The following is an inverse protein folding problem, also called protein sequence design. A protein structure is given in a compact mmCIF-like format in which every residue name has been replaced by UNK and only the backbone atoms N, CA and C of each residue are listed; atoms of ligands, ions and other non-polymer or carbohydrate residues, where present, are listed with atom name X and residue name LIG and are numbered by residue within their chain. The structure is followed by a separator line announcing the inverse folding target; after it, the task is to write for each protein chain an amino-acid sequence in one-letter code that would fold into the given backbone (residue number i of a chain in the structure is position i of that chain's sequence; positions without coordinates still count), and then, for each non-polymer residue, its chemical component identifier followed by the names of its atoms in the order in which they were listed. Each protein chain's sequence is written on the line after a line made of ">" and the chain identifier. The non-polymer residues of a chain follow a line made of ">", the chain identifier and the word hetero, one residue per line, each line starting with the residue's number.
data_IF_957363648739
#
_entry.id   IF_957363648739
#
_cell.length_a   1.000
_cell.length_b   1.000
_cell.length_c   1.000
_cell.angle_alpha   90.00
_cell.angle_beta   90.00
_cell.angle_gamma   90.00
#
_symmetry.space_group_name_H-M   'P 1'
#
loop_
_entity.id
_entity.type
_entity.pdbx_description
1 polymer ?
#
# COMPACT_ATOMS: atom_id res chain seq x y z
N UNK A 1 -40.43 -4.06 5.93
CA UNK A 1 -39.12 -3.96 5.60
C UNK A 1 -38.54 -5.00 6.68
N UNK A 2 -38.03 -6.19 6.98
CA UNK A 2 -37.12 -7.24 7.45
C UNK A 2 -35.75 -6.55 7.88
N UNK A 3 -35.51 -5.97 8.68
CA UNK A 3 -34.53 -5.52 9.05
C UNK A 3 -33.75 -6.54 9.54
N UNK A 4 -32.40 -6.92 8.55
CA UNK A 4 -31.68 -8.31 8.99
C UNK A 4 -30.87 -7.69 9.90
N UNK A 5 -30.94 -8.54 11.19
CA UNK A 5 -29.86 -8.75 11.72
C UNK A 5 -28.09 -8.46 11.70
N UNK A 6 -27.64 -7.41 11.29
CA UNK A 6 -26.08 -7.61 11.55
C UNK A 6 -25.62 -8.02 12.60
N UNK A 7 -25.43 -9.13 12.81
CA UNK A 7 -24.50 -10.20 13.61
C UNK A 7 -22.66 -9.38 13.76
N UNK A 8 -22.02 -8.78 14.58
CA UNK A 8 -21.05 -8.83 14.78
C UNK A 8 -19.63 -10.01 13.69
N UNK A 9 -20.06 -11.00 13.82
CA UNK A 9 -19.68 -11.87 12.86
C UNK A 9 -20.08 -11.77 11.05
N UNK A 10 -20.90 -10.87 11.12
CA UNK A 10 -21.21 -10.25 9.25
C UNK A 10 -20.21 -8.82 8.82
N UNK A 11 -19.50 -8.71 10.13
CA UNK A 11 -18.31 -7.17 9.52
C UNK A 11 -17.38 -8.38 9.29
N UNK A 12 -17.40 -8.26 7.84
CA UNK A 12 -16.57 -8.37 7.08
C UNK A 12 -14.94 -7.48 7.26
N UNK A 13 -14.46 -7.59 7.86
CA UNK A 13 -13.59 -6.28 8.01
C UNK A 13 -12.53 -6.32 6.33
N UNK A 14 -12.12 -5.05 5.71
CA UNK A 14 -10.83 -5.51 4.53
C UNK A 14 -9.97 -6.09 4.89
N UNK A 15 -9.33 -6.78 3.63
CA UNK A 15 -8.71 -8.11 3.56
C UNK A 15 -6.99 -7.33 4.05
N UNK A 16 -6.88 -6.13 3.66
CA UNK A 16 -5.56 -5.15 3.61
C UNK A 16 -5.78 -4.99 5.28
N UNK A 17 -6.35 -5.36 6.22
CA UNK A 17 -6.15 -5.22 7.98
C UNK A 17 -5.37 -6.30 8.17
N UNK A 18 -6.04 -7.06 7.97
CA UNK A 18 -5.51 -8.69 8.22
C UNK A 18 -3.68 -8.58 7.95
N UNK A 19 -2.98 -7.69 7.32
CA UNK A 19 -2.19 -7.94 6.55
C UNK A 19 -1.03 -7.19 7.57
N UNK A 20 -1.63 -6.64 9.11
CA UNK A 20 -0.77 -6.01 10.10
C UNK A 20 -1.03 -6.75 11.27
N UNK A 21 -1.93 -7.89 10.78
CA UNK A 21 -2.09 -8.87 12.34
C UNK A 21 -0.86 -9.65 12.31
N UNK A 22 -0.50 -10.09 13.73
CA UNK A 22 0.67 -11.32 13.60
C UNK A 22 -0.13 -12.54 13.74
N UNK A 23 0.64 -13.85 13.03
CA UNK A 23 2.05 -13.86 12.69
C UNK A 23 2.16 -13.06 11.05
N UNK A 24 0.88 -13.09 10.41
CA UNK A 24 0.92 -12.37 9.29
C UNK A 24 1.68 -11.50 8.41
N UNK A 25 1.68 -10.53 9.75
CA UNK A 25 2.50 -8.91 9.40
C UNK A 25 4.02 -9.46 8.85
N UNK A 26 4.91 -10.50 9.55
CA UNK A 26 6.46 -10.72 9.84
C UNK A 26 6.18 -11.38 7.98
N UNK A 27 5.51 -11.92 7.48
CA UNK A 27 5.92 -12.60 5.91
C UNK A 27 5.74 -11.60 5.42
N UNK A 28 4.39 -10.78 5.11
CA UNK A 28 4.59 -9.54 4.59
C UNK A 28 5.36 -8.64 4.57
N UNK A 29 6.27 -8.21 5.51
CA UNK A 29 7.55 -7.34 5.87
C UNK A 29 8.36 -8.15 5.71
N UNK A 30 8.82 -8.88 5.54
CA UNK A 30 9.46 -10.12 4.29
C UNK A 30 9.40 -9.87 3.08
N UNK A 31 8.67 -10.05 2.80
CA UNK A 31 8.04 -10.27 1.65
C UNK A 31 8.12 -8.77 0.92
N UNK A 32 7.85 -7.98 1.63
CA UNK A 32 7.98 -6.70 1.04
C UNK A 32 9.68 -5.74 0.96
N UNK A 33 9.96 -6.17 1.72
CA UNK A 33 11.44 -6.19 1.62
C UNK A 33 12.55 -6.71 0.21
N UNK A 34 11.84 -8.14 -0.04
CA UNK A 34 12.33 -8.48 -1.42
C UNK A 34 12.11 -8.04 -2.39
N UNK A 35 10.33 -7.45 -2.25
CA UNK A 35 10.26 -6.61 -3.50
C UNK A 35 10.60 -5.10 -3.48
N UNK A 36 10.60 -4.73 -2.73
CA UNK A 36 11.79 -3.13 -2.36
C UNK A 36 13.25 -3.22 -2.85
N UNK A 37 14.12 -4.74 -2.64
CA UNK A 37 15.03 -4.34 -3.09
C UNK A 37 15.23 -4.99 -4.45
N UNK A 38 14.01 -6.05 -5.39
CA UNK A 38 14.62 -6.20 -6.51
C UNK A 38 13.61 -4.95 -7.42
N UNK A 39 12.70 -4.62 -6.85
CA UNK A 39 12.44 -2.79 -7.70
C UNK A 39 13.52 -1.60 -8.08
N UNK A 40 14.41 -1.70 -6.46
CA UNK A 40 15.36 -0.68 -6.52
C UNK A 40 16.87 -1.27 -7.47
N UNK A 41 16.99 -2.49 -7.15
CA UNK A 41 17.94 -3.21 -7.96
C UNK A 41 17.85 -3.06 -9.96
N UNK A 42 16.47 -3.65 -9.69
CA UNK A 42 15.93 -3.51 -11.44
C UNK A 42 16.13 -1.62 -12.07
N UNK A 43 15.47 -1.07 -11.19
CA UNK A 43 15.59 0.16 -11.55
C UNK A 43 16.72 1.33 -11.74
N UNK A 44 17.73 0.58 -10.70
CA UNK A 44 19.25 1.43 -10.87
C UNK A 44 19.72 0.46 -12.25
N UNK A 45 19.83 -0.71 -12.36
CA UNK A 45 20.27 -1.34 -13.79
C UNK A 45 19.47 -0.61 -14.95
N UNK A 46 18.30 -0.51 -15.19
CA UNK A 46 17.49 0.26 -15.93
C UNK A 46 17.82 1.87 -16.55
N UNK A 47 18.80 2.23 -15.20
CA UNK A 47 19.30 3.25 -15.39
C UNK A 47 20.59 3.54 -15.49
N UNK A 48 21.63 2.22 -15.73
CA UNK A 48 22.65 2.24 -16.27
C UNK A 48 23.56 2.74 -14.71
N UNK A 49 23.17 2.35 -13.53
CA UNK A 49 23.98 3.00 -12.29
C UNK A 49 24.12 1.85 -11.39
N UNK A 50 25.07 1.96 -10.99
CA UNK A 50 25.47 1.11 -9.46
C UNK A 50 25.82 2.03 -8.57
N UNK A 51 25.45 1.79 -7.18
CA UNK A 51 25.68 2.08 -5.89
C UNK A 51 26.57 1.01 -5.28
N UNK A 52 27.63 1.27 -4.33
CA UNK A 52 28.28 0.23 -3.78
C UNK A 52 27.22 -0.60 -2.88
N UNK A 53 27.55 -1.42 -1.89
CA UNK A 53 26.89 -2.53 -1.54
C UNK A 53 26.10 -1.77 0.07
N UNK A 54 26.65 -1.20 0.37
CA UNK A 54 26.62 -0.18 1.51
C UNK A 54 25.15 0.89 1.35
N UNK A 55 25.30 1.81 0.66
CA UNK A 55 24.77 2.49 0.00
C UNK A 55 23.41 2.01 -0.21
N UNK A 56 23.77 0.77 -0.96
CA UNK A 56 22.31 0.02 -1.69
C UNK A 56 21.77 -0.59 -0.31
N UNK A 57 22.38 -1.50 0.31
CA UNK A 57 21.70 -1.84 1.76
C UNK A 57 20.94 -0.72 2.41
N UNK A 58 21.86 0.82 2.73
CA UNK A 58 20.72 1.81 3.26
C UNK A 58 20.02 2.15 2.92
N UNK A 59 20.00 2.65 1.57
CA UNK A 59 18.45 2.69 0.69
C UNK A 59 17.70 1.48 0.82
N UNK A 60 17.68 0.48 0.54
CA UNK A 60 16.65 -0.55 0.55
C UNK A 60 15.98 -0.61 1.49
N UNK A 61 16.91 -0.76 2.99
CA UNK A 61 16.36 -0.69 4.26
C UNK A 61 15.17 0.49 4.67
N UNK A 62 15.79 1.86 4.30
CA UNK A 62 14.82 3.20 4.33
C UNK A 62 13.79 2.94 3.29
N UNK A 63 14.16 2.31 1.93
CA UNK A 63 13.05 2.67 1.16
C UNK A 63 11.90 1.60 1.93
N UNK A 64 12.12 0.25 2.43
CA UNK A 64 11.62 -0.46 3.12
C UNK A 64 11.05 -0.22 4.38
N UNK A 65 11.26 0.84 5.18
CA UNK A 65 10.73 0.92 6.26
C UNK A 65 9.63 2.35 5.74
N UNK A 66 9.79 3.45 4.69
CA UNK A 66 9.07 4.22 4.87
C UNK A 66 7.67 3.55 3.48
N UNK A 67 7.80 2.35 2.77
CA UNK A 67 6.82 1.61 2.36
C UNK A 67 5.75 1.54 3.24
N UNK A 68 6.45 0.70 4.12
CA UNK A 68 5.32 0.32 5.44
C UNK A 68 4.87 1.53 6.53
N UNK A 69 5.17 2.47 5.94
CA UNK A 69 4.90 3.65 6.61
C UNK A 69 3.89 4.07 5.51
N UNK A 70 4.19 4.17 4.50
CA UNK A 70 3.13 4.58 3.26
C UNK A 70 1.92 3.85 3.62
N UNK A 71 1.84 2.25 3.67
CA UNK A 71 0.60 1.81 3.67
C UNK A 71 -0.13 1.62 5.22
N UNK A 72 0.91 2.11 5.81
CA UNK A 72 -0.32 2.51 7.61
C UNK A 72 -0.95 3.81 7.39
N UNK A 73 -0.16 4.60 6.84
CA UNK A 73 -0.75 6.20 6.08
C UNK A 73 -1.89 6.01 5.70
N UNK A 74 -1.95 4.58 4.66
CA UNK A 74 -3.19 5.09 4.19
C UNK A 74 -4.36 4.16 4.32
N UNK A 75 -3.70 2.78 5.39
CA UNK A 75 -4.63 2.00 5.74
C UNK A 75 -5.59 3.32 6.88
N UNK A 76 -4.97 4.17 7.45
CA UNK A 76 -5.36 4.97 8.74
C UNK A 76 -6.18 6.08 7.57
N UNK A 77 -5.75 6.65 6.64
CA UNK A 77 -6.52 6.99 5.75
C UNK A 77 -8.24 6.60 5.78
N UNK A 78 -7.93 5.53 5.07
CA UNK A 78 -9.19 4.42 4.70
C UNK A 78 -10.13 4.45 6.07
N UNK A 79 -9.47 3.80 7.31
CA UNK A 79 -10.08 3.88 8.20
C UNK A 79 -10.68 5.42 8.74
N UNK A 80 -10.30 6.37 8.85
CA UNK A 80 -10.80 7.71 9.17
C UNK A 80 -11.77 7.92 8.40
N UNK A 81 -11.77 7.94 6.53
CA UNK A 81 -12.80 8.05 6.12
C UNK A 81 -14.07 7.30 6.50
N UNK A 82 -14.47 5.87 6.67
CA UNK A 82 -14.91 5.10 7.13
C UNK A 82 -15.79 5.35 8.20
N UNK A 83 -14.73 6.28 9.99
CA UNK A 83 -15.11 6.52 10.86
C UNK A 83 -15.93 7.54 10.88
N UNK A 84 -15.75 8.48 10.01
CA UNK A 84 -16.24 9.74 10.31
C UNK A 84 -17.61 9.89 9.31
N UNK A 85 -18.08 8.61 8.50
CA UNK A 85 -19.24 8.15 7.53
C UNK A 85 -19.33 9.17 7.11
N UNK A 86 -17.73 9.60 6.04
CA UNK A 86 -17.59 10.21 4.77
C UNK A 86 -18.32 9.49 3.94
N UNK A 87 -18.01 8.08 4.00
CA UNK A 87 -18.23 7.07 2.82
C UNK A 87 -19.60 6.80 2.93
N UNK A 88 -20.45 6.49 4.37
CA UNK A 88 -21.70 6.39 4.09
C UNK A 88 -22.94 7.80 3.82
N UNK A 89 -22.13 8.45 3.94
CA UNK A 89 -22.94 10.05 3.23
C UNK A 89 -22.78 10.04 1.44
N UNK A 90 -22.14 9.39 0.99
CA UNK A 90 -21.97 9.46 -0.22
C UNK A 90 -22.21 7.87 -0.78
N UNK A 91 -22.22 6.83 0.19
CA UNK A 91 -21.99 5.43 0.09
C UNK A 91 -22.38 5.12 1.05
N UNK A 92 -23.29 3.91 1.05
CA UNK A 92 -24.16 2.66 2.00
C UNK A 92 -22.78 2.18 2.81
N UNK A 93 -22.61 1.71 4.24
CA UNK A 93 -21.40 1.34 4.80
C UNK A 93 -21.08 -0.13 4.12
N UNK A 94 -21.64 -0.97 3.64
CA UNK A 94 -21.37 -1.82 3.16
C UNK A 94 -20.26 -2.10 1.32
N UNK A 95 -20.61 -0.56 1.30
CA UNK A 95 -19.11 -0.75 -0.22
C UNK A 95 -17.67 -0.29 0.57
N UNK A 96 -16.98 -1.09 1.67
CA UNK A 96 -15.92 -0.95 2.06
C UNK A 96 -15.52 -2.49 2.05
N UNK A 97 -16.41 -3.03 2.46
CA UNK A 97 -16.17 -4.95 1.86
C UNK A 97 -16.48 -5.14 0.43
N UNK A 98 -16.95 -4.20 -0.59
CA UNK A 98 -17.30 -4.79 -1.89
C UNK A 98 -16.37 -3.28 -2.71
N UNK A 99 -14.97 -3.01 -3.02
CA UNK A 99 -14.52 -1.93 -3.49
C UNK A 99 -14.63 -2.18 -4.98
N UNK A 100 -15.47 -3.28 -5.51
CA UNK A 100 -15.48 -3.26 -7.42
C UNK A 100 -17.43 -2.98 -7.53
N UNK A 101 -18.17 -2.70 -6.65
CA UNK A 101 -19.76 -2.40 -6.74
C UNK A 101 -19.77 -1.49 -6.77
N UNK A 102 -18.53 0.02 -6.97
CA UNK A 102 -18.86 1.26 -7.57
C UNK A 102 -17.68 1.82 -7.34
N UNK A 103 -17.94 2.82 -8.63
CA UNK A 103 -16.84 3.54 -9.09
C UNK A 103 -16.33 4.33 -7.99
N UNK A 104 -17.07 5.04 -7.23
CA UNK A 104 -16.94 6.30 -5.85
C UNK A 104 -15.73 5.22 -5.03
N UNK A 105 -15.86 4.14 -4.57
CA UNK A 105 -15.33 3.38 -3.60
C UNK A 105 -13.87 3.09 -4.29
N UNK A 106 -13.61 2.40 -5.95
CA UNK A 106 -12.67 2.07 -6.60
C UNK A 106 -11.52 3.76 -6.60
N UNK A 107 -12.54 4.60 -6.83
CA UNK A 107 -11.38 6.23 -7.16
C UNK A 107 -11.36 6.44 -5.64
N UNK A 108 -12.10 6.57 -4.32
CA UNK A 108 -11.33 6.99 -3.05
C UNK A 108 -10.65 6.16 -2.89
N UNK A 109 -10.06 4.43 -3.08
CA UNK A 109 -9.23 3.65 -3.07
C UNK A 109 -7.81 3.80 -3.83
N UNK A 110 -8.01 4.08 -5.02
CA UNK A 110 -7.16 4.47 -6.38
C UNK A 110 -6.59 5.98 -5.41
N UNK A 111 -7.39 6.78 -5.03
CA UNK A 111 -6.80 8.46 -4.24
C UNK A 111 -5.98 8.10 -3.44
N UNK A 112 -6.29 7.15 -1.94
CA UNK A 112 -5.20 6.99 -1.23
C UNK A 112 -4.01 5.72 -1.63
N UNK A 113 -3.91 5.20 -2.47
CA UNK A 113 -3.45 4.71 -3.16
C UNK A 113 -2.08 5.44 -3.71
N UNK A 114 -2.61 6.43 -4.49
CA UNK A 114 -1.85 7.49 -5.29
C UNK A 114 -1.78 8.64 -4.31
N UNK A 115 -1.63 8.68 -3.27
CA UNK A 115 -1.53 9.29 -2.07
C UNK A 115 -0.04 8.67 -1.35
N UNK A 116 -0.10 6.93 -1.30
CA UNK A 116 1.14 6.34 -0.95
C UNK A 116 2.02 6.34 -1.53
N UNK A 117 1.59 5.97 -3.28
CA UNK A 117 2.59 6.08 -3.79
C UNK A 117 3.07 7.82 -4.36
N UNK A 118 2.83 9.05 -3.81
CA UNK A 118 3.40 10.27 -3.78
C UNK A 118 4.13 10.18 -2.55
N UNK A 119 3.91 10.10 -1.35
CA UNK A 119 4.84 9.84 -0.57
C UNK A 119 5.99 8.86 -0.94
N UNK A 120 6.01 7.70 -0.77
CA UNK A 120 6.99 6.80 -1.14
C UNK A 120 8.17 7.28 -1.87
N UNK A 121 7.34 7.94 -3.27
CA UNK A 121 8.27 8.60 -4.28
C UNK A 121 9.42 9.88 -3.93
N UNK A 122 8.34 10.36 -3.17
CA UNK A 122 9.13 12.07 -2.91
C UNK A 122 10.39 11.41 -1.83
N UNK A 123 10.08 10.33 -0.63
CA UNK A 123 11.19 9.28 0.00
C UNK A 123 12.41 8.97 -0.32
N UNK A 124 11.56 7.99 -1.17
CA UNK A 124 12.64 7.22 -2.29
C UNK A 124 13.74 8.17 -3.24
N UNK A 125 13.09 9.56 -3.83
CA UNK A 125 14.03 10.23 -4.52
C UNK A 125 14.74 11.03 -4.07
N UNK A 126 14.41 11.13 -2.39
CA UNK A 126 15.87 11.74 -1.21
C UNK A 126 17.01 10.92 -0.68
N UNK A 127 15.99 9.89 -0.53
CA UNK A 127 16.93 8.65 -0.34
C UNK A 127 17.90 8.05 -1.05
N UNK A 128 17.57 8.19 -2.49
CA UNK A 128 18.48 7.14 -3.77
C UNK A 128 19.56 8.57 -4.15
N UNK A 129 19.48 9.74 -3.82
CA UNK A 129 20.56 11.28 -3.37
C UNK A 129 21.11 11.14 -2.46
N UNK A 130 20.63 10.34 -1.25
CA UNK A 130 21.35 10.82 -0.50
C UNK A 130 22.34 9.69 -0.58
N UNK A 131 21.87 8.40 -1.31
CA UNK A 131 23.06 7.06 -1.33
C UNK A 131 23.79 7.31 -2.78
N UNK A 132 23.51 8.41 -3.05
CA UNK A 132 24.84 8.64 -4.39
C UNK A 132 24.79 8.59 -5.55
N UNK A 133 23.01 8.31 -5.55
CA UNK A 133 22.25 8.35 -7.40
C UNK A 133 22.27 9.73 -8.12
N UNK A 134 22.78 9.69 -9.29
CA UNK A 134 22.10 11.35 -9.73
C UNK A 134 20.84 11.63 -9.97
N UNK A 135 20.67 12.90 -10.06
CA UNK A 135 19.26 13.43 -9.72
C UNK A 135 18.11 12.74 -10.63
N UNK A 136 18.73 12.32 -12.25
CA UNK A 136 17.78 11.50 -12.84
C UNK A 136 17.53 10.37 -12.79
N UNK A 137 19.04 9.54 -11.79
CA UNK A 137 18.64 7.96 -11.91
C UNK A 137 17.30 8.02 -10.79
N UNK A 138 17.88 8.96 -9.66
CA UNK A 138 17.08 8.86 -8.46
C UNK A 138 15.34 9.01 -8.69
N UNK A 139 15.25 10.17 -9.61
CA UNK A 139 14.02 10.13 -10.27
C UNK A 139 13.80 8.74 -10.78
N UNK A 140 14.13 8.30 -11.41
CA UNK A 140 13.86 6.93 -12.08
C UNK A 140 13.61 5.89 -10.99
N UNK A 141 14.34 5.82 -9.84
CA UNK A 141 14.52 4.75 -8.91
C UNK A 141 13.27 5.13 -8.76
N UNK A 142 12.62 6.55 -7.68
CA UNK A 142 11.93 7.05 -6.93
C UNK A 142 10.37 6.84 -7.79
N UNK A 143 10.02 6.79 -8.95
CA UNK A 143 8.87 6.68 -9.46
C UNK A 143 8.70 5.52 -9.68
N UNK A 144 9.46 4.33 -9.93
CA UNK A 144 9.53 2.93 -9.76
C UNK A 144 9.15 2.38 -8.36
N UNK A 145 9.55 2.93 -7.42
CA UNK A 145 9.10 2.73 -6.22
C UNK A 145 7.36 3.13 -6.09
N UNK A 146 7.29 4.49 -6.45
CA UNK A 146 6.18 4.85 -5.97
C UNK A 146 4.50 4.47 -6.82
N UNK A 147 5.32 3.81 -7.97
CA UNK A 147 4.03 2.90 -8.57
C UNK A 147 3.94 1.47 -8.56
N UNK A 148 5.50 0.46 -8.02
CA UNK A 148 5.68 -0.99 -8.44
C UNK A 148 5.00 -0.92 -6.56
N UNK A 149 5.50 -0.06 -5.64
CA UNK A 149 5.49 -0.61 -4.50
C UNK A 149 4.33 0.12 -3.41
N UNK A 150 3.26 1.14 -4.10
CA UNK A 150 2.05 1.22 -3.81
C UNK A 150 0.96 0.42 -3.13
N UNK A 151 0.13 0.33 -2.37
CA UNK A 151 -0.58 -0.29 -1.37
C UNK A 151 -1.75 -1.19 -2.29
N UNK A 152 -1.04 -1.38 -3.31
CA UNK A 152 -2.30 -2.69 -4.23
C UNK A 152 -3.13 -3.77 -3.94
N UNK A 153 -2.55 -3.75 -2.21
CA UNK A 153 -2.97 -4.78 -1.41
C UNK A 153 -4.50 -4.49 -1.20
N UNK A 154 -4.76 -2.97 -1.01
CA UNK A 154 -5.79 -2.06 -0.49
C UNK A 154 -6.86 -2.64 -2.06
N UNK A 155 -6.66 -2.76 -2.99
CA UNK A 155 -7.98 -3.17 -3.91
C UNK A 155 -7.92 -4.71 -4.34
N UNK A 156 -8.03 -5.38 -3.15
CA UNK A 156 -8.07 -6.86 -3.11
C UNK A 156 -9.69 -7.05 -2.28
N UNK A 157 -10.63 -7.18 -3.08
CA UNK A 157 -11.65 -7.36 -2.55
C UNK A 157 -11.85 -8.52 -1.44
N UNK A 158 -12.10 -8.50 -0.15
CA UNK A 158 -12.62 -9.48 1.05
C UNK A 158 -13.41 -10.53 0.36
N UNK A 159 -14.37 -10.50 -0.59
CA UNK A 159 -15.25 -11.65 -1.30
C UNK A 159 -14.32 -12.55 -1.80
N UNK A 160 -12.91 -12.39 -2.07
CA UNK A 160 -12.49 -14.19 -2.58
C UNK A 160 -12.83 -14.72 -1.13
N UNK A 161 -11.92 -14.44 -0.41
CA UNK A 161 -12.10 -15.00 1.04
C UNK A 161 -13.52 -15.34 1.81
N UNK A 162 -14.51 -14.71 1.21
CA UNK A 162 -15.78 -15.67 1.66
C UNK A 162 -16.28 -17.20 1.70
N UNK A 163 -15.38 -17.95 0.72
CA UNK A 163 -15.43 -19.31 1.32
C UNK A 163 -14.44 -19.68 2.09
N UNK A 164 -14.02 -19.33 3.10
CA UNK A 164 -12.87 -19.52 3.48
C UNK A 164 -12.98 -19.47 5.12
N UNK A 165 -14.11 -18.37 5.25
CA UNK A 165 -14.50 -17.70 6.88
C UNK A 165 -15.70 -18.14 7.34
N UNK A 166 -16.52 -19.19 6.29
CA UNK A 166 -17.74 -20.16 6.71
C UNK A 166 -17.74 -21.46 6.46
#
# INVERSE_FOLDING_TARGET
>A
MKRKKMTLYNVIFPLWIVIFIPPIVFGVLLGNLVIDAAVILLALRFAGWELERPQLVVLVLKTWGLGFLADIIGALVLIGLMATGWIEAWLDPMYLFSIWDSAAAVLTYLAVIALAGVIIYWGNKRFAVAAGAPPEVAYKVALAMGIVTAPWTFLVPTALFKGWLY
#
